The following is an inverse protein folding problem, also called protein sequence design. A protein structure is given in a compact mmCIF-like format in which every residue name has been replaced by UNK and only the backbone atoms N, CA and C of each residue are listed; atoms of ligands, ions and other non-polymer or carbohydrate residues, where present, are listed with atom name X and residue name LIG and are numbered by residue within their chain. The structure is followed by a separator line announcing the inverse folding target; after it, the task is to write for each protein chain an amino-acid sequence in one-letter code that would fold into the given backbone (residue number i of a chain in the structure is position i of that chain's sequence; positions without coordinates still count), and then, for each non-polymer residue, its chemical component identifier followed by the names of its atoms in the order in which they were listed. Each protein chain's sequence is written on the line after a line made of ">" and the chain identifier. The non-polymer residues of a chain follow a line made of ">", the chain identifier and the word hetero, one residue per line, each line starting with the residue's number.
data_IF_992177008984
#
_entry.id   IF_992177008984
#
_cell.length_a   1.000
_cell.length_b   1.000
_cell.length_c   1.000
_cell.angle_alpha   90.00
_cell.angle_beta   90.00
_cell.angle_gamma   90.00
#
_symmetry.space_group_name_H-M   'P 1'
#
loop_
_entity.id
_entity.type
_entity.pdbx_description
1 polymer ?
#
# COMPACT_ATOMS: atom_id res chain seq x y z
N UNK A 1 1.88 -19.36 1.06
CA UNK A 1 2.51 -18.57 0.68
C UNK A 1 3.66 -17.52 1.04
N UNK A 2 4.62 -17.22 1.61
CA UNK A 2 5.56 -16.41 2.31
C UNK A 2 5.52 -14.88 2.16
N UNK A 3 4.24 -14.62 0.95
CA UNK A 3 4.58 -13.32 0.31
C UNK A 3 5.85 -12.65 0.25
N UNK A 4 6.91 -12.78 0.16
CA UNK A 4 8.54 -12.42 -0.57
C UNK A 4 8.01 -12.58 -2.12
N UNK A 5 9.20 -11.43 -2.48
CA UNK A 5 9.09 -11.61 -4.28
C UNK A 5 10.13 -12.11 -4.24
N UNK A 6 9.96 -12.98 -5.60
CA UNK A 6 11.25 -13.89 -5.99
C UNK A 6 12.82 -13.26 -6.19
N UNK A 7 12.81 -12.04 -5.96
CA UNK A 7 14.08 -11.13 -6.47
C UNK A 7 14.90 -11.17 -5.08
N UNK A 8 14.39 -11.61 -4.34
CA UNK A 8 15.26 -11.92 -3.13
C UNK A 8 15.96 -12.98 -2.68
N UNK A 9 15.73 -14.39 -3.52
CA UNK A 9 16.64 -15.81 -3.83
C UNK A 9 18.06 -15.34 -4.91
N UNK A 10 17.86 -14.16 -5.36
CA UNK A 10 19.49 -13.31 -6.41
C UNK A 10 19.90 -12.33 -5.74
N UNK A 11 18.95 -11.41 -4.78
CA UNK A 11 19.24 -9.83 -4.41
C UNK A 11 19.27 -10.37 -2.97
N UNK A 12 20.34 -10.40 -1.84
CA UNK A 12 20.79 -10.87 -0.65
C UNK A 12 20.18 -10.03 -0.04
N UNK A 13 21.14 -8.76 -0.18
CA UNK A 13 20.47 -7.53 0.43
C UNK A 13 19.41 -7.08 0.21
N UNK A 14 19.23 -6.75 1.99
CA UNK A 14 18.00 -5.56 1.88
C UNK A 14 17.75 -4.43 2.24
N UNK A 15 16.96 -3.45 1.54
CA UNK A 15 17.45 -1.76 1.59
C UNK A 15 15.66 -1.81 1.63
N UNK A 16 15.35 -0.11 2.60
CA UNK A 16 14.24 0.09 2.28
C UNK A 16 13.41 0.53 0.92
N UNK A 17 11.96 0.56 0.58
CA UNK A 17 11.60 0.66 -0.57
C UNK A 17 10.26 1.53 0.16
N UNK A 18 9.78 2.65 -0.57
CA UNK A 18 8.85 3.55 0.19
C UNK A 18 8.05 3.68 -1.29
N UNK A 19 7.00 3.36 -1.48
CA UNK A 19 5.52 3.79 -2.19
C UNK A 19 5.02 4.65 -1.79
N UNK A 20 4.53 5.48 -2.73
CA UNK A 20 3.52 6.26 -2.76
C UNK A 20 2.19 6.27 -3.61
N UNK A 21 1.19 5.99 -2.94
CA UNK A 21 -0.06 5.82 -3.98
C UNK A 21 -1.35 6.51 -3.07
N UNK A 22 -2.29 7.34 -3.97
CA UNK A 22 -3.07 7.74 -3.55
C UNK A 22 -4.40 6.77 -2.36
N UNK A 23 -4.75 7.77 -1.70
CA UNK A 23 -5.34 7.09 -0.68
C UNK A 23 -6.79 6.15 -1.12
N UNK A 24 -7.21 6.61 -2.10
CA UNK A 24 -8.99 6.31 -2.68
C UNK A 24 -8.44 6.55 -4.60
N UNK A 25 -9.20 5.84 -4.91
CA UNK A 25 -9.59 6.41 -7.04
C UNK A 25 -10.59 5.74 -6.69
N UNK A 26 -10.87 7.05 -7.42
CA UNK A 26 -12.32 6.60 -8.63
C UNK A 26 -12.47 5.48 -9.60
N UNK A 27 -13.37 5.13 -10.33
CA UNK A 27 -13.60 3.83 -11.18
C UNK A 27 -12.63 4.78 -12.55
N UNK A 28 -12.40 4.18 -13.57
CA UNK A 28 -11.80 4.09 -14.41
C UNK A 28 -11.05 5.68 -14.80
N UNK A 29 -9.99 5.92 -13.92
CA UNK A 29 -9.25 6.82 -13.63
C UNK A 29 -7.55 6.60 -13.51
N UNK A 30 -7.29 7.04 -14.54
CA UNK A 30 -5.96 6.89 -14.42
C UNK A 30 -4.95 8.10 -13.05
N UNK A 31 -4.37 7.17 -12.12
CA UNK A 31 -3.91 7.65 -11.53
C UNK A 31 -2.17 7.32 -11.04
N UNK A 32 -1.05 8.30 -10.32
CA UNK A 32 0.14 8.55 -9.82
C UNK A 32 0.58 6.89 -8.96
N UNK A 33 1.51 5.92 -9.02
CA UNK A 33 1.88 5.30 -7.75
C UNK A 33 2.97 5.88 -8.22
N UNK A 34 4.17 6.28 -7.38
CA UNK A 34 5.29 6.57 -7.19
C UNK A 34 5.89 5.68 -6.24
N UNK A 35 6.92 5.22 -6.76
CA UNK A 35 8.26 4.35 -6.17
C UNK A 35 9.37 5.32 -6.05
N UNK A 36 9.59 5.46 -5.14
CA UNK A 36 11.13 6.03 -4.85
C UNK A 36 12.36 4.28 -4.67
N UNK A 37 13.12 4.73 -5.85
CA UNK A 37 13.88 3.56 -7.03
C UNK A 37 15.24 4.29 -7.19
N UNK A 38 16.19 3.69 -6.71
CA UNK A 38 17.54 4.25 -7.51
C UNK A 38 17.71 3.18 -8.71
N UNK A 39 17.02 1.51 -8.68
CA UNK A 39 17.05 1.00 -9.76
C UNK A 39 15.90 -0.28 -9.72
N UNK A 40 15.61 -0.47 -10.98
CA UNK A 40 14.63 -1.70 -11.50
C UNK A 40 13.56 -1.54 -10.30
N UNK A 41 12.36 -2.12 -11.07
CA UNK A 41 11.03 -2.56 -10.13
C UNK A 41 10.33 -3.67 -10.71
N UNK A 42 9.49 -4.29 -10.06
CA UNK A 42 8.37 -5.24 -10.77
C UNK A 42 7.14 -4.30 -9.45
N UNK A 43 5.80 -4.13 -9.94
CA UNK A 43 5.25 -3.87 -9.19
C UNK A 43 4.02 -4.79 -9.48
N UNK A 44 3.26 -5.40 -8.31
CA UNK A 44 2.12 -6.72 -8.20
C UNK A 44 0.73 -5.43 -7.90
N UNK A 45 -0.37 -5.55 -8.96
CA UNK A 45 -1.06 -4.52 -8.80
C UNK A 45 -2.33 -5.44 -8.61
N UNK A 46 -4.13 -5.01 -8.00
CA UNK A 46 -5.12 -5.54 -7.77
C UNK A 46 -5.36 -6.36 -9.00
N UNK A 47 -6.53 -7.63 -9.20
CA UNK A 47 -6.82 -7.74 -10.44
C UNK A 47 -7.25 -6.06 -11.14
N UNK A 48 -7.57 -6.82 -12.29
CA UNK A 48 -8.18 -5.81 -13.12
C UNK A 48 -7.55 -4.64 -13.37
N UNK A 49 -6.31 -3.84 -12.21
CA UNK A 49 -5.74 -2.84 -12.82
C UNK A 49 -4.93 -2.69 -13.62
N UNK A 50 -4.41 -2.13 -14.29
CA UNK A 50 -3.47 -1.98 -15.86
C UNK A 50 -2.95 -0.65 -16.17
N UNK A 51 -1.59 -1.09 -16.55
CA UNK A 51 -0.70 0.18 -17.37
C UNK A 51 -1.65 1.39 -18.08
N UNK A 52 -2.05 2.69 -17.79
CA UNK A 52 -2.48 3.18 -18.23
C UNK A 52 -2.04 3.37 -20.06
N UNK A 53 -3.03 3.26 -21.35
CA UNK A 53 -3.01 3.84 -22.24
C UNK A 53 -2.16 4.99 -22.57
N UNK A 54 -1.07 4.65 -23.64
CA UNK A 54 -0.89 6.66 -23.79
C UNK A 54 -1.59 7.66 -23.78
N UNK A 55 -2.55 7.48 -24.75
CA UNK A 55 -3.32 8.12 -25.27
C UNK A 55 -4.19 9.14 -23.91
N UNK A 56 -4.42 8.28 -22.66
CA UNK A 56 -4.92 8.57 -21.49
C UNK A 56 -4.25 8.90 -20.50
N UNK A 57 -2.62 8.98 -20.96
CA UNK A 57 -2.30 9.34 -19.73
C UNK A 57 -2.01 10.92 -19.75
N UNK A 58 -2.33 11.80 -18.87
CA UNK A 58 -2.09 13.25 -19.09
C UNK A 58 -0.41 13.91 -19.75
N UNK A 59 -0.08 14.84 -20.41
CA UNK A 59 1.00 15.74 -20.59
C UNK A 59 2.04 15.41 -19.40
N UNK A 60 2.02 16.10 -18.45
CA UNK A 60 2.56 16.20 -17.08
C UNK A 60 3.07 14.87 -16.81
N UNK A 61 2.52 14.00 -16.70
CA UNK A 61 2.44 12.68 -15.92
C UNK A 61 3.28 11.54 -17.48
N UNK A 62 2.71 12.41 -18.71
CA UNK A 62 3.95 11.88 -19.80
C UNK A 62 5.74 12.54 -19.34
N UNK A 63 5.92 13.35 -19.22
CA UNK A 63 6.98 13.87 -18.65
C UNK A 63 7.48 13.26 -17.69
N UNK A 64 6.95 12.76 -16.75
CA UNK A 64 7.27 12.24 -15.42
C UNK A 64 7.65 10.70 -15.55
N UNK A 65 6.93 10.10 -16.54
CA UNK A 65 7.08 8.83 -16.64
C UNK A 65 7.98 8.69 -17.81
N UNK A 66 8.91 9.35 -18.35
CA UNK A 66 9.86 9.73 -19.02
C UNK A 66 10.19 8.63 -20.08
N UNK A 67 11.31 8.15 -20.89
CA UNK A 67 11.72 6.85 -21.83
C UNK A 67 11.50 5.62 -21.15
N UNK A 68 10.58 5.58 -19.88
CA UNK A 68 10.70 4.42 -19.61
C UNK A 68 9.66 3.49 -19.75
N UNK A 69 10.45 2.16 -20.75
CA UNK A 69 8.98 0.96 -20.85
C UNK A 69 8.96 0.34 -19.74
N UNK A 70 7.25 0.30 -19.50
CA UNK A 70 6.59 -0.97 -18.84
C UNK A 70 6.26 -1.99 -19.72
N UNK A 71 6.76 -3.25 -19.28
CA UNK A 71 6.26 -4.39 -19.30
C UNK A 71 5.08 -5.25 -18.51
N UNK A 72 4.77 -6.37 -19.10
CA UNK A 72 3.95 -6.41 -18.16
C UNK A 72 4.94 -8.38 -18.24
N UNK A 73 5.12 -8.94 -16.92
CA UNK A 73 5.57 -9.99 -16.48
C UNK A 73 4.51 -11.16 -17.09
N UNK A 74 3.41 -11.02 -17.55
CA UNK A 74 2.99 -12.23 -18.82
C UNK A 74 2.40 -11.24 -19.74
N UNK A 75 1.96 -11.91 -21.03
CA UNK A 75 1.02 -11.62 -21.84
C UNK A 75 -0.08 -11.74 -21.09
N UNK A 76 -0.86 -12.74 -20.75
CA UNK A 76 -1.69 -12.74 -19.92
C UNK A 76 -2.20 -12.52 -18.55
N UNK A 77 -1.00 -11.64 -17.51
CA UNK A 77 -1.31 -10.93 -16.43
C UNK A 77 -0.56 -9.79 -16.43
N UNK A 78 -1.69 -8.76 -17.06
CA UNK A 78 -1.47 -7.32 -16.98
C UNK A 78 -1.24 -7.10 -15.81
N UNK A 79 -1.68 -6.87 -14.67
CA UNK A 79 -1.86 -6.12 -13.45
C UNK A 79 -0.29 -6.73 -13.05
N UNK A 80 0.62 -7.23 -13.52
CA UNK A 80 2.00 -7.53 -13.30
C UNK A 80 2.99 -6.59 -13.92
N UNK A 81 3.60 -5.42 -13.66
CA UNK A 81 4.66 -4.87 -14.31
C UNK A 81 5.75 -5.11 -13.81
N UNK A 82 6.36 -4.76 -14.96
CA UNK A 82 7.96 -5.07 -14.73
C UNK A 82 8.98 -3.80 -15.35
N UNK A 83 9.57 -3.35 -15.05
CA UNK A 83 10.68 -2.14 -15.25
C UNK A 83 12.25 -2.84 -15.74
N UNK A 84 12.73 -2.49 -16.65
CA UNK A 84 13.78 -3.10 -17.40
C UNK A 84 14.84 -2.19 -16.37
N UNK A 85 16.27 -2.83 -16.29
CA UNK A 85 17.24 -2.23 -15.54
C UNK A 85 17.54 -0.60 -16.06
N UNK A 86 17.69 0.28 -15.41
CA UNK A 86 17.10 1.75 -15.31
C UNK A 86 18.01 2.39 -14.66
N UNK A 87 19.08 3.46 -15.43
CA UNK A 87 20.04 4.09 -14.69
C UNK A 87 19.71 4.82 -13.58
N UNK A 88 20.27 4.66 -12.49
CA UNK A 88 20.23 5.25 -10.53
C UNK A 88 20.20 6.37 -10.34
N UNK A 89 21.26 7.05 -11.30
CA UNK A 89 21.34 8.38 -11.11
C UNK A 89 20.01 9.16 -11.77
N UNK A 90 19.72 8.61 -12.89
CA UNK A 90 18.78 9.63 -14.07
C UNK A 90 17.62 9.11 -13.20
N UNK A 91 16.86 8.16 -12.89
CA UNK A 91 15.55 7.28 -12.15
C UNK A 91 15.65 7.25 -10.89
N UNK A 92 15.95 8.00 -10.05
CA UNK A 92 15.28 7.87 -8.57
C UNK A 92 14.23 8.05 -8.14
N UNK A 93 13.28 8.12 -8.48
CA UNK A 93 11.71 8.29 -8.48
C UNK A 93 11.53 7.34 -9.74
N UNK A 94 10.38 6.59 -9.93
CA UNK A 94 9.48 6.36 -10.70
C UNK A 94 8.05 6.40 -11.06
N UNK A 95 7.68 6.77 -12.01
CA UNK A 95 5.91 6.99 -11.58
C UNK A 95 5.11 5.77 -12.62
N UNK A 96 4.43 5.31 -11.97
CA UNK A 96 3.12 4.36 -12.52
C UNK A 96 2.00 4.65 -12.87
N UNK A 97 1.78 5.36 -14.27
CA UNK A 97 0.51 5.59 -14.47
C UNK A 97 -0.65 4.44 -14.91
N UNK A 98 -1.21 4.19 -13.42
CA UNK A 98 -2.09 3.27 -13.37
C UNK A 98 -3.42 3.20 -13.60
N UNK A 99 -4.39 2.77 -14.48
CA UNK A 99 -5.80 2.53 -14.33
C UNK A 99 -6.14 2.16 -13.77
N UNK A 100 -7.61 2.24 -13.08
CA UNK A 100 -8.46 1.56 -11.79
C UNK A 100 -9.31 1.55 -12.86
N UNK A 101 -9.93 -0.26 -12.73
CA UNK A 101 -10.64 -0.77 -13.14
C UNK A 101 -12.06 -0.52 -12.81
N UNK A 102 -13.22 -0.51 -13.35
CA UNK A 102 -14.97 -0.12 -13.17
C UNK A 102 -15.32 -1.97 -12.97
N UNK A 103 -15.93 -2.06 -11.77
CA UNK A 103 -16.57 -3.39 -10.88
C UNK A 103 -17.55 -3.37 -12.24
N UNK A 104 -18.82 -2.62 -12.70
CA UNK A 104 -19.63 -2.78 -13.68
C UNK A 104 -18.96 -3.26 -14.70
N UNK A 105 -18.02 -3.42 -15.31
CA UNK A 105 -17.41 -3.49 -16.44
C UNK A 105 -16.71 -5.35 -16.22
N UNK A 106 -16.26 -5.61 -15.08
CA UNK A 106 -15.46 -6.40 -14.74
C UNK A 106 -16.02 -7.44 -12.96
N UNK A 107 -16.37 -8.55 -13.22
CA UNK A 107 -17.47 -8.83 -12.64
C UNK A 107 -16.59 -9.52 -11.55
N UNK A 108 -15.42 -9.65 -11.45
CA UNK A 108 -14.88 -10.20 -10.42
C UNK A 108 -13.70 -8.79 -9.48
N UNK A 109 -14.27 -7.99 -10.01
CA UNK A 109 -13.50 -6.85 -9.34
C UNK A 109 -14.92 -6.04 -8.34
N UNK A 110 -14.39 -5.58 -7.17
CA UNK A 110 -15.27 -5.05 -6.08
C UNK A 110 -14.71 -4.21 -5.65
N UNK A 111 -15.38 -3.21 -4.70
CA UNK A 111 -15.12 -2.10 -3.84
C UNK A 111 -14.65 -2.22 -2.82
N UNK A 112 -13.73 -2.65 -2.40
CA UNK A 112 -12.80 -2.94 -1.06
C UNK A 112 -11.55 -2.00 -1.60
N UNK A 113 -10.54 -2.49 -0.51
CA UNK A 113 -9.28 -1.86 -0.45
C UNK A 113 -8.24 -2.71 -0.80
N UNK A 114 -7.77 -2.78 -1.81
CA UNK A 114 -6.54 -3.78 -2.25
C UNK A 114 -5.63 -3.08 -2.07
N UNK A 115 -4.67 -4.16 -1.59
CA UNK A 115 -2.80 -4.42 -1.60
C UNK A 115 -2.22 -4.01 -2.71
N UNK A 116 -1.49 -3.18 -2.27
CA UNK A 116 -0.20 -3.09 -3.47
C UNK A 116 0.94 -3.46 -3.36
N UNK A 117 1.63 -4.51 -3.92
CA UNK A 117 2.78 -4.88 -3.46
C UNK A 117 4.20 -4.54 -4.56
N UNK A 118 5.22 -4.14 -4.07
CA UNK A 118 6.26 -3.23 -4.36
C UNK A 118 7.62 -4.31 -4.57
N UNK A 119 8.03 -4.78 -5.67
CA UNK A 119 9.58 -5.58 -5.29
C UNK A 119 11.01 -4.16 -5.98
N UNK A 120 11.57 -4.23 -5.34
CA UNK A 120 12.81 -3.25 -6.11
C UNK A 120 14.60 -3.84 -5.51
N UNK A 121 15.12 -3.39 -6.78
CA UNK A 121 16.41 -3.93 -6.44
C UNK A 121 17.29 -3.49 -6.89
N UNK A 122 18.22 -2.21 -5.91
CA UNK A 122 19.76 -2.31 -6.76
C UNK A 122 20.62 -2.03 -6.24
N UNK A 123 21.03 -2.57 -7.93
CA UNK A 123 22.53 -3.08 -8.10
C UNK A 123 22.53 -4.64 -8.76
N UNK A 124 23.37 -5.36 -8.64
CA UNK A 124 24.00 -6.79 -9.44
C UNK A 124 23.17 -7.56 -8.20
N UNK A 125 22.85 -8.78 -8.52
CA UNK A 125 22.58 -9.86 -7.83
C UNK A 125 23.77 -10.40 -7.23
N UNK A 126 23.84 -11.28 -6.37
CA UNK A 126 24.42 -12.25 -5.94
C UNK A 126 24.86 -13.84 -6.68
N UNK A 127 23.55 -14.01 -6.98
CA UNK A 127 23.43 -15.40 -7.71
C UNK A 127 23.02 -15.38 -9.42
N UNK A 128 23.44 -15.94 -9.68
CA UNK A 128 23.08 -16.75 -11.08
C UNK A 128 21.65 -17.54 -11.04
N UNK A 129 20.70 -17.53 -12.19
CA UNK A 129 19.94 -18.39 -12.86
C UNK A 129 20.51 -20.23 -12.76
N UNK A 130 21.31 -20.12 -12.89
CA UNK A 130 22.22 -21.67 -13.01
C UNK A 130 22.75 -21.84 -11.60
N UNK A 131 22.57 -21.18 -10.26
CA UNK A 131 23.05 -21.32 -9.42
C UNK A 131 24.63 -20.79 -8.97
N UNK A 132 25.07 -20.22 -10.27
CA UNK A 132 26.77 -19.57 -9.81
C UNK A 132 26.42 -18.67 -9.09
N UNK A 133 27.58 -18.48 -7.93
CA UNK A 133 27.81 -16.94 -7.30
C UNK A 133 28.50 -15.77 -8.58
N UNK A 134 28.05 -14.88 -8.40
CA UNK A 134 28.11 -13.37 -9.11
C UNK A 134 29.72 -13.07 -8.82
N UNK A 135 30.18 -12.84 -9.19
CA UNK A 135 31.57 -11.69 -8.49
C UNK A 135 31.25 -10.19 -7.56
N UNK A 136 29.90 -10.41 -7.55
CA UNK A 136 29.15 -9.00 -6.42
C UNK A 136 28.61 -9.90 -5.03
N UNK A 137 29.42 -10.82 -4.73
CA UNK A 137 29.07 -11.13 -3.13
C UNK A 137 30.41 -11.07 -2.55
N UNK A 138 30.57 -11.33 -0.75
CA UNK A 138 31.68 -11.17 0.08
C UNK A 138 32.52 -12.63 -0.30
N UNK A 139 33.98 -12.48 -0.46
CA UNK A 139 34.64 -13.42 -0.41
C UNK A 139 35.15 -13.41 1.15
N UNK A 140 34.51 -15.14 1.50
CA UNK A 140 34.29 -15.47 2.50
C UNK A 140 36.16 -15.49 3.52
N UNK A 141 36.80 -14.51 3.56
CA UNK A 141 38.30 -14.44 4.17
C UNK A 141 38.32 -13.79 5.26
N UNK A 142 38.19 -14.44 6.56
CA UNK A 142 38.45 -13.33 7.56
C UNK A 142 37.71 -13.49 8.80
N UNK A 143 37.32 -13.92 9.85
CA UNK A 143 37.15 -14.11 11.17
C UNK A 143 36.04 -12.82 11.41
N UNK A 144 34.57 -13.31 11.74
CA UNK A 144 33.84 -12.58 12.23
C UNK A 144 32.88 -13.34 13.16
N UNK A 145 32.75 -12.98 14.29
CA UNK A 145 31.91 -13.95 15.65
C UNK A 145 30.72 -14.15 15.41
N UNK A 146 30.86 -15.54 15.99
CA UNK A 146 29.62 -17.17 16.32
C UNK A 146 28.72 -16.03 17.40
N UNK A 147 27.72 -15.94 16.88
CA UNK A 147 26.86 -15.70 18.23
C UNK A 147 25.21 -16.56 18.03
N UNK A 148 25.59 -17.74 19.17
CA UNK A 148 24.32 -18.11 18.89
C UNK A 148 23.44 -17.80 19.92
N UNK A 149 22.13 -17.82 19.64
CA UNK A 149 20.82 -17.47 20.29
C UNK A 149 19.64 -18.77 20.25
N UNK A 150 19.52 -18.97 21.39
CA UNK A 150 18.51 -20.54 21.12
C UNK A 150 17.09 -19.67 21.62
N UNK A 151 16.22 -20.50 20.96
CA UNK A 151 14.81 -20.19 21.74
C UNK A 151 14.47 -21.32 22.71
N UNK A 152 14.05 -20.99 23.75
CA UNK A 152 13.33 -21.77 25.09
C UNK A 152 12.03 -21.80 25.15
N UNK A 153 10.96 -22.23 23.60
CA UNK A 153 9.81 -23.11 24.10
C UNK A 153 9.30 -23.46 22.87
N UNK A 154 9.10 -22.48 21.71
CA UNK A 154 8.41 -22.71 20.92
C UNK A 154 8.42 -21.80 19.43
N UNK A 155 9.60 -20.64 19.31
CA UNK A 155 10.65 -20.88 18.27
C UNK A 155 9.95 -19.99 16.91
N UNK A 156 8.63 -19.27 16.80
CA UNK A 156 8.13 -18.23 16.17
C UNK A 156 8.15 -17.06 16.35
N UNK A 157 8.84 -16.39 15.91
CA UNK A 157 8.82 -14.86 15.55
C UNK A 157 8.09 -14.33 14.56
N UNK A 158 6.75 -13.88 14.73
CA UNK A 158 6.39 -13.46 13.82
C UNK A 158 6.09 -11.84 13.46
N UNK A 159 6.96 -10.90 13.18
CA UNK A 159 7.15 -9.77 13.14
C UNK A 159 6.01 -9.24 12.21
N UNK A 160 5.43 -8.49 12.60
CA UNK A 160 3.94 -7.84 11.91
C UNK A 160 4.38 -6.29 11.85
N UNK A 161 4.71 -5.30 10.96
CA UNK A 161 5.26 -4.21 10.23
C UNK A 161 3.59 -2.96 9.82
N UNK A 162 3.51 -2.64 10.60
CA UNK A 162 2.37 -1.34 10.40
C UNK A 162 3.20 -0.26 10.38
N UNK A 163 2.69 0.33 9.07
CA UNK A 163 2.91 1.01 8.16
C UNK A 163 2.24 2.77 9.28
N UNK A 164 3.53 3.85 9.83
CA UNK A 164 2.54 4.74 9.51
C UNK A 164 1.15 5.48 9.87
N UNK A 165 0.24 5.71 10.62
CA UNK A 165 -0.61 6.77 10.39
C UNK A 165 -1.97 6.18 11.39
N UNK A 166 -2.88 4.82 11.03
CA UNK A 166 -3.68 4.51 12.19
C UNK A 166 -3.10 4.71 13.87
N UNK A 167 -4.00 4.81 14.87
CA UNK A 167 -3.84 4.93 16.26
C UNK A 167 -3.93 3.62 16.64
N UNK A 168 -2.90 3.08 17.34
CA UNK A 168 -2.57 1.80 17.62
C UNK A 168 -3.33 1.62 18.94
N UNK A 169 -4.09 0.63 19.28
CA UNK A 169 -4.99 0.26 20.27
C UNK A 169 -4.37 -0.53 21.21
N UNK A 170 -3.10 -0.93 21.25
CA UNK A 170 -2.78 -2.05 22.03
C UNK A 170 -1.90 -1.10 23.01
N UNK A 171 -1.51 -1.66 23.62
CA UNK A 171 0.13 -1.03 24.71
C UNK A 171 1.13 -2.23 25.02
N UNK A 172 2.48 -2.02 24.96
CA UNK A 172 3.38 -3.05 25.34
C UNK A 172 3.14 -4.11 26.52
N UNK A 173 3.46 -5.32 26.29
CA UNK A 173 2.60 -6.39 26.75
C UNK A 173 1.78 -7.07 27.12
N UNK A 174 0.44 -6.74 26.68
CA UNK A 174 -0.84 -7.18 26.49
C UNK A 174 -1.02 -8.43 25.32
N UNK A 175 -1.69 -9.33 25.73
CA UNK A 175 -1.88 -10.46 24.94
C UNK A 175 -3.05 -10.41 23.76
N UNK A 176 -2.97 -10.48 22.79
CA UNK A 176 -3.72 -10.59 21.42
C UNK A 176 -4.44 -12.33 20.93
N UNK A 177 -5.16 -12.08 20.47
CA UNK A 177 -6.08 -13.60 19.80
C UNK A 177 -5.98 -13.47 18.65
N UNK A 178 -5.75 -14.24 17.99
CA UNK A 178 -5.39 -14.58 16.95
C UNK A 178 -6.69 -13.81 15.76
N UNK A 179 -6.44 -12.52 14.71
CA UNK A 179 -7.10 -12.07 13.78
C UNK A 179 -7.95 -10.75 14.57
N UNK A 180 -7.27 -10.13 16.23
CA UNK A 180 -7.77 -9.33 16.97
C UNK A 180 -6.90 -7.88 15.69
N UNK A 181 -8.03 -6.85 15.59
CA UNK A 181 -7.29 -5.82 15.15
C UNK A 181 -6.06 -4.71 15.68
N UNK A 182 -5.27 -4.15 15.13
CA UNK A 182 -4.43 -3.86 16.04
C UNK A 182 -4.14 -2.53 16.30
N UNK A 183 -5.34 -2.03 14.88
CA UNK A 183 -5.38 -0.50 14.39
C UNK A 183 -6.89 0.05 14.32
N UNK A 184 -7.12 1.27 14.93
CA UNK A 184 -8.16 1.87 14.58
C UNK A 184 -8.45 2.03 12.88
N UNK A 185 -9.34 1.59 12.30
CA UNK A 185 -9.48 1.99 11.35
C UNK A 185 -10.03 3.49 11.00
N UNK A 186 -8.76 3.94 10.03
CA UNK A 186 -8.87 5.57 9.81
C UNK A 186 -10.10 6.07 9.29
N UNK A 187 -10.40 5.25 8.28
CA UNK A 187 -11.51 5.16 7.42
C UNK A 187 -12.45 6.93 7.69
N UNK A 188 -12.30 7.78 7.25
CA UNK A 188 -13.63 8.50 7.27
C UNK A 188 -14.16 9.09 5.76
N UNK A 189 -14.36 8.19 4.70
CA UNK A 189 -14.89 8.26 3.25
C UNK A 189 -15.95 6.98 3.41
N UNK A 190 -17.06 7.14 2.86
CA UNK A 190 -18.55 6.80 2.86
C UNK A 190 -19.11 7.18 1.23
N UNK A 191 -19.52 6.72 0.53
CA UNK A 191 -20.16 7.05 -0.89
C UNK A 191 -21.33 6.77 -0.21
N UNK A 192 -22.50 7.58 0.06
CA UNK A 192 -23.62 8.14 0.65
C UNK A 192 -24.02 8.33 2.21
N UNK A 193 -22.92 8.66 2.85
CA UNK A 193 -22.62 8.86 4.08
C UNK A 193 -23.26 10.46 4.25
N UNK A 194 -23.04 11.56 2.93
CA UNK A 194 -22.99 12.58 2.83
C UNK A 194 -24.39 12.93 3.38
N UNK A 195 -24.94 12.26 2.80
CA UNK A 195 -26.51 12.73 3.05
C UNK A 195 -26.96 11.98 4.48
N UNK A 196 -26.96 10.73 4.58
CA UNK A 196 -26.78 10.44 6.68
C UNK A 196 -26.48 11.82 7.42
N UNK A 197 -24.90 11.64 7.21
CA UNK A 197 -24.53 12.81 8.12
C UNK A 197 -25.10 14.27 8.11
N UNK A 198 -25.56 14.84 6.89
CA UNK A 198 -26.45 16.08 6.71
C UNK A 198 -27.51 15.84 7.99
N UNK A 199 -28.34 14.41 7.73
CA UNK A 199 -29.17 13.75 8.25
C UNK A 199 -29.13 13.88 9.78
N UNK A 200 -28.12 13.07 10.32
CA UNK A 200 -27.61 13.60 11.57
C UNK A 200 -27.78 14.72 12.41
N UNK A 201 -26.88 15.56 11.09
CA UNK A 201 -26.95 17.16 11.78
C UNK A 201 -28.00 18.14 11.76
N UNK A 202 -28.54 17.59 11.11
CA UNK A 202 -30.18 17.67 11.32
C UNK A 202 -31.18 17.80 12.20
N UNK A 203 -30.90 16.23 12.45
CA UNK A 203 -31.89 15.67 13.33
C UNK A 203 -31.28 16.30 14.63
N UNK A 204 -29.68 16.52 15.17
CA UNK A 204 -29.31 16.60 16.28
C UNK A 204 -29.44 18.54 16.76
N UNK A 205 -29.64 19.06 15.36
CA UNK A 205 -30.44 20.90 15.20
C UNK A 205 -31.84 21.03 15.62
N UNK A 206 -32.57 19.81 15.53
CA UNK A 206 -34.00 19.94 15.56
C UNK A 206 -34.01 19.79 17.21
N UNK A 207 -33.34 18.27 17.59
CA UNK A 207 -33.38 18.23 18.96
C UNK A 207 -33.21 19.22 20.35
N UNK A 208 -31.91 20.17 19.78
CA UNK A 208 -31.21 21.34 20.49
C UNK A 208 -32.72 22.29 20.62
N UNK A 209 -33.22 23.05 19.37
CA UNK A 209 -34.23 23.47 19.28
C UNK A 209 -35.21 23.30 19.32
N UNK A 210 -35.68 22.21 20.14
CA UNK A 210 -36.72 21.37 20.75
C UNK A 210 -36.82 21.47 22.23
N UNK A 211 -35.61 20.94 22.34
CA UNK A 211 -35.17 21.10 24.26
C UNK A 211 -35.19 22.73 24.53
N UNK A 212 -34.46 23.48 24.14
CA UNK A 212 -34.46 25.02 24.21
C UNK A 212 -36.06 25.86 24.48
N UNK A 213 -36.77 25.31 23.18
CA UNK A 213 -38.11 25.69 23.25
C UNK A 213 -38.74 25.09 24.45
N UNK A 214 -38.28 24.22 25.06
CA UNK A 214 -39.37 23.07 26.32
C UNK A 214 -38.72 24.09 27.61
N UNK A 215 -37.05 24.28 27.96
CA UNK A 215 -36.71 25.37 28.75
C UNK A 215 -37.20 26.43 28.65
N UNK A 216 -37.75 26.88 28.27
CA UNK A 216 -38.37 28.46 28.41
C UNK A 216 -39.76 28.27 28.62
N UNK A 217 -40.86 27.22 28.55
CA UNK A 217 -41.73 26.53 29.27
C UNK A 217 -41.93 26.75 30.32
N UNK A 218 -40.94 25.60 30.90
CA UNK A 218 -40.76 25.33 32.39
C UNK A 218 -40.05 26.16 33.05
N UNK A 219 -39.55 27.14 32.69
CA UNK A 219 -39.43 28.64 33.02
C UNK A 219 -40.73 29.31 33.36
N UNK A 220 -41.31 29.69 32.76
CA UNK A 220 -42.54 30.23 32.98
C UNK A 220 -43.82 29.38 33.78
N UNK A 221 -43.79 28.34 33.83
CA UNK A 221 -44.58 27.42 34.72
C UNK A 221 -43.85 27.17 36.26
N UNK A 222 -42.40 27.50 36.14
CA UNK A 222 -42.16 27.41 37.76
C UNK A 222 -42.15 25.94 37.50
N UNK A 223 -42.43 25.20 37.16
CA UNK A 223 -42.46 23.36 37.38
C UNK A 223 -41.66 22.56 36.17
N UNK A 224 -40.68 22.22 37.34
CA UNK A 224 -39.59 21.36 36.67
C UNK A 224 -39.93 19.85 35.78
#
# INVERSE_FOLDING_TARGET
>A
ATGRIVCVNFHLANKPVDIEVPQAVLLDTVFEAVVRIPYGCCSYLPEGFELALPDHILPEMKEKKSNLSFQNYRPTKKNTLVIDPVPGKKYSEITFPILSTDPVSIKDVHFLKYPIYVGKNRGRGQIYPDGKKSNNNATATGIGYEITITDALDGHQVVDIIPPGPKLLISKGESIKLDQPLTINPNVGGFGLLFFLASINFAQIFLVLKKKQFEKVQVSQMNF
#
